data_IF_460645696788
#
_entry.id   IF_460645696788
#
_cell.length_a   1.000
_cell.length_b   1.000
_cell.length_c   1.000
_cell.angle_alpha   90.00
_cell.angle_beta   90.00
_cell.angle_gamma   90.00
#
_symmetry.space_group_name_H-M   'P 1'
#
loop_
_entity.id
_entity.type
_entity.pdbx_description
1 polymer ?
#
# COMPACT_ATOMS: atom_id res chain seq x y z
N UNK A 1 -10.45 25.01 0.22
CA UNK A 1 -10.73 25.32 -1.34
C UNK A 1 -9.48 25.60 -2.20
N UNK A 2 -8.83 25.90 -1.49
CA UNK A 2 -7.05 26.08 -2.60
C UNK A 2 -6.77 24.62 -3.10
N UNK A 3 -6.61 23.50 -2.03
CA UNK A 3 -6.13 22.36 -2.57
C UNK A 3 -6.66 21.96 -3.72
N UNK A 4 -7.63 21.80 -4.03
CA UNK A 4 -8.82 21.14 -4.93
C UNK A 4 -8.87 21.79 -6.12
N UNK A 5 -8.31 23.09 -6.50
CA UNK A 5 -7.53 24.02 -7.60
C UNK A 5 -6.46 23.31 -8.02
N UNK A 6 -5.88 22.81 -6.98
CA UNK A 6 -4.26 22.99 -7.73
C UNK A 6 -3.96 21.34 -8.65
N UNK A 7 -4.18 21.63 -9.63
CA UNK A 7 -3.44 19.87 -10.67
C UNK A 7 -3.02 19.17 -10.10
N UNK A 8 -2.06 18.95 -9.42
CA UNK A 8 -1.55 18.40 -8.91
C UNK A 8 -1.93 17.33 -7.83
N UNK A 9 -2.67 17.48 -7.44
CA UNK A 9 -3.73 17.36 -6.59
C UNK A 9 -3.84 15.67 -7.12
N UNK A 10 -4.84 16.21 -8.40
CA UNK A 10 -5.80 15.43 -8.92
C UNK A 10 -4.73 14.13 -9.75
N UNK A 11 -3.54 14.44 -10.25
CA UNK A 11 -2.56 14.24 -10.67
C UNK A 11 -2.51 13.00 -9.86
N UNK A 12 -1.73 13.65 -8.56
CA UNK A 12 -1.59 12.41 -7.60
C UNK A 12 -2.33 11.22 -6.91
N UNK A 13 -3.82 11.92 -6.82
CA UNK A 13 -5.02 11.12 -6.26
C UNK A 13 -5.10 10.21 -7.13
N UNK A 14 -5.79 10.67 -8.65
CA UNK A 14 -6.09 9.36 -9.56
C UNK A 14 -4.55 8.78 -10.20
N UNK A 15 -3.49 9.19 -10.41
CA UNK A 15 -2.25 8.74 -11.21
C UNK A 15 -2.54 7.45 -9.57
N UNK A 16 -2.06 7.24 -8.46
CA UNK A 16 -2.25 6.45 -7.58
C UNK A 16 -3.39 5.35 -7.72
N UNK A 17 -4.53 5.82 -7.23
CA UNK A 17 -5.30 5.18 -7.84
C UNK A 17 -5.45 3.77 -9.24
N UNK A 18 -5.17 4.53 -10.17
CA UNK A 18 -5.04 4.10 -11.32
C UNK A 18 -3.68 2.78 -11.31
N UNK A 19 -2.35 3.01 -11.04
CA UNK A 19 -1.37 2.58 -10.75
C UNK A 19 -1.85 0.94 -9.63
N UNK A 20 -2.78 1.54 -8.95
CA UNK A 20 -3.23 0.57 -7.58
C UNK A 20 -4.11 -0.77 -8.62
N UNK A 21 -5.07 0.14 -9.47
CA UNK A 21 -6.26 -0.82 -10.20
C UNK A 21 -5.18 -1.59 -11.19
N UNK A 22 -4.29 -0.99 -11.32
CA UNK A 22 -3.27 -1.82 -12.41
C UNK A 22 -2.62 -3.11 -12.18
N UNK A 23 -2.29 -2.80 -10.47
CA UNK A 23 -1.80 -3.74 -9.77
C UNK A 23 -2.75 -5.14 -9.93
N UNK A 24 -4.05 -4.73 -9.42
CA UNK A 24 -5.05 -5.50 -9.41
C UNK A 24 -5.48 -6.52 -10.44
N UNK A 25 -4.80 -5.72 -11.93
CA UNK A 25 -5.88 -6.40 -13.19
C UNK A 25 -4.58 -7.69 -13.35
N UNK A 26 -3.16 -6.88 -13.18
CA UNK A 26 -2.18 -7.80 -13.64
C UNK A 26 -1.77 -8.82 -12.45
N UNK A 27 -2.84 -8.84 -11.29
CA UNK A 27 -2.45 -10.08 -10.44
C UNK A 27 -3.65 -11.03 -10.64
N UNK A 28 -4.06 -11.30 -12.14
CA UNK A 28 -5.07 -12.78 -12.79
C UNK A 28 -6.40 -12.23 -12.07
N UNK A 29 -6.62 -13.75 -11.55
CA UNK A 29 -7.94 -13.85 -11.08
C UNK A 29 -7.58 -14.25 -9.15
N UNK A 30 -7.28 -13.24 -8.74
CA UNK A 30 -7.29 -13.37 -7.14
C UNK A 30 -8.03 -14.35 -6.60
N UNK A 31 -9.32 -14.17 -6.93
CA UNK A 31 -10.25 -14.77 -6.08
C UNK A 31 -10.62 -16.30 -6.03
N UNK A 32 -9.94 -16.91 -7.04
CA UNK A 32 -10.58 -18.47 -7.33
C UNK A 32 -9.12 -19.18 -6.65
N UNK A 33 -7.85 -18.18 -6.98
CA UNK A 33 -6.48 -18.84 -6.15
C UNK A 33 -6.79 -18.66 -4.58
N UNK A 34 -7.14 -17.35 -4.01
CA UNK A 34 -7.20 -17.58 -2.34
C UNK A 34 -8.36 -18.34 -1.97
N UNK A 35 -9.64 -18.19 -2.55
CA UNK A 35 -10.56 -19.40 -1.94
C UNK A 35 -9.95 -21.32 -2.28
N UNK A 36 -8.86 -21.61 -3.14
CA UNK A 36 -8.02 -22.45 -3.18
C UNK A 36 -7.64 -22.97 -1.58
N UNK A 37 -6.92 -22.06 -1.18
CA UNK A 37 -5.78 -22.10 -0.21
C UNK A 37 -6.36 -22.35 1.26
N UNK A 38 -5.86 -23.22 2.07
CA UNK A 38 -6.27 -23.20 3.60
C UNK A 38 -6.24 -22.08 4.49
N UNK A 39 -6.80 -21.27 4.51
CA UNK A 39 -7.71 -20.02 5.00
C UNK A 39 -7.59 -20.06 6.43
N UNK A 40 -6.76 -19.11 7.67
CA UNK A 40 -7.15 -18.95 8.34
C UNK A 40 -8.21 -18.18 9.06
N UNK A 41 -9.22 -18.58 10.71
CA UNK A 41 -10.28 -18.07 11.27
C UNK A 41 -10.50 -16.61 10.58
N UNK A 42 -9.85 -15.99 10.64
CA UNK A 42 -10.04 -14.49 10.71
C UNK A 42 -9.65 -13.52 9.18
N UNK A 43 -9.05 -14.74 7.87
CA UNK A 43 -9.02 -14.78 6.87
C UNK A 43 -10.35 -13.75 6.38
N UNK A 44 -10.59 -12.13 5.76
CA UNK A 44 -11.84 -11.78 5.21
C UNK A 44 -12.02 -12.46 3.62
N UNK A 45 -13.34 -12.38 3.59
CA UNK A 45 -13.94 -12.44 1.95
C UNK A 45 -12.91 -12.29 1.31
N UNK A 46 -12.82 -12.41 -0.24
CA UNK A 46 -12.26 -11.72 -0.99
C UNK A 46 -12.52 -10.53 -1.60
N UNK A 47 -14.30 -10.08 -1.63
CA UNK A 47 -14.28 -8.88 -1.82
C UNK A 47 -14.09 -8.36 -0.91
N UNK A 48 -13.55 -7.83 0.00
CA UNK A 48 -13.43 -6.85 1.10
C UNK A 48 -12.05 -5.95 0.57
N UNK A 49 -11.02 -7.20 0.30
CA UNK A 49 -9.72 -6.58 -0.37
C UNK A 49 -9.89 -5.12 -1.52
N UNK A 50 -10.90 -5.30 -2.13
CA UNK A 50 -11.48 -4.28 -3.27
C UNK A 50 -11.43 -2.52 -2.50
N UNK A 51 -12.57 -3.04 -2.17
CA UNK A 51 -13.42 -1.38 -1.54
C UNK A 51 -11.84 -0.87 -0.27
N UNK A 52 -11.05 -1.74 0.45
CA UNK A 52 -10.12 -1.04 1.34
C UNK A 52 -9.03 -0.74 0.49
N UNK A 53 -8.43 -1.51 -0.49
CA UNK A 53 -7.39 -0.85 -0.86
C UNK A 53 -7.76 0.30 -1.78
N UNK A 54 -8.51 0.68 -2.50
CA UNK A 54 -8.97 1.37 -2.98
C UNK A 54 -9.14 2.81 -2.16
N UNK A 55 -10.00 2.74 -1.00
CA UNK A 55 -9.67 4.13 0.17
C UNK A 55 -8.21 4.32 0.39
N UNK A 56 -7.74 3.31 0.98
CA UNK A 56 -5.79 2.96 1.08
C UNK A 56 -5.32 4.34 -0.23
N UNK A 57 -5.58 3.75 -1.72
CA UNK A 57 -5.14 4.02 -2.82
C UNK A 57 -5.36 5.95 -2.73
N UNK A 58 -6.46 5.83 -2.35
CA UNK A 58 -6.69 7.59 -2.30
C UNK A 58 -6.17 8.18 -1.19
N UNK A 59 -6.47 7.65 0.17
CA UNK A 59 -5.35 8.40 0.68
C UNK A 59 -3.75 8.55 0.89
N UNK A 60 -3.24 7.28 0.24
CA UNK A 60 -1.68 7.66 -0.22
C UNK A 60 -1.28 8.57 -1.48
N UNK A 61 -2.35 9.07 -2.15
CA UNK A 61 -2.73 9.73 -3.69
C UNK A 61 -2.45 11.51 -2.80
N UNK A 62 -3.62 11.52 -1.70
CA UNK A 62 -3.60 12.73 -1.24
C UNK A 62 -2.05 12.61 0.15
N UNK A 63 -1.78 11.91 0.31
CA UNK A 63 -0.40 11.81 0.99
C UNK A 63 0.94 12.45 0.25
N UNK A 64 0.92 11.81 -1.37
CA UNK A 64 1.89 12.01 -2.24
C UNK A 64 1.74 13.32 -2.72
N UNK A 65 0.29 13.80 -2.66
CA UNK A 65 -0.02 15.71 -2.95
C UNK A 65 0.88 16.46 -1.79
N UNK A 66 0.47 15.72 -0.53
CA UNK A 66 1.15 16.69 1.04
C UNK A 66 2.39 16.92 0.67
N UNK A 67 3.30 15.73 0.33
CA UNK A 67 4.23 15.84 0.35
C UNK A 67 5.11 16.36 -0.90
N UNK A 68 4.67 16.48 -1.80
CA UNK A 68 4.55 17.18 -2.87
C UNK A 68 4.94 18.67 -2.67
N UNK A 69 3.78 19.49 -2.11
CA UNK A 69 3.83 20.79 -1.82
C UNK A 69 4.98 21.08 -0.66
N UNK A 70 5.67 20.14 0.36
CA UNK A 70 6.48 20.50 1.14
C UNK A 70 7.40 21.67 0.59
N UNK A 71 7.95 22.87 1.54
CA UNK A 71 8.65 23.46 1.64
C UNK A 71 10.60 23.40 1.63
N UNK A 72 10.42 22.53 2.27
CA UNK A 72 11.80 22.02 2.99
C UNK A 72 12.30 20.76 1.33
N UNK A 73 12.68 21.09 1.04
CA UNK A 73 13.64 20.10 -0.59
C UNK A 73 14.09 18.94 -0.12
N UNK A 74 14.97 19.07 0.75
CA UNK A 74 15.56 18.20 1.35
C UNK A 74 15.34 17.23 1.85
N UNK A 75 13.79 17.09 3.00
CA UNK A 75 13.13 16.23 4.17
C UNK A 75 11.94 15.89 2.58
N UNK A 76 11.75 16.59 2.11
CA UNK A 76 10.89 16.23 0.77
C UNK A 76 11.39 15.03 -0.21
N UNK A 77 12.18 15.07 -0.56
CA UNK A 77 13.17 14.27 -1.51
C UNK A 77 13.51 13.40 -0.86
N UNK A 78 13.93 13.10 0.39
CA UNK A 78 13.90 11.95 0.97
C UNK A 78 12.27 11.06 1.27
N UNK A 79 11.43 11.87 1.79
CA UNK A 79 9.84 11.15 2.32
C UNK A 79 9.56 11.14 1.15
N UNK A 80 9.78 11.16 -0.39
CA UNK A 80 8.82 11.09 -1.76
C UNK A 80 9.83 9.49 -1.88
N UNK A 81 11.21 9.58 -1.72
CA UNK A 81 11.63 8.78 -2.24
C UNK A 81 11.29 7.26 -1.52
N UNK A 82 10.99 7.63 -0.31
CA UNK A 82 10.58 6.18 0.74
C UNK A 82 9.13 6.11 0.51
N UNK A 83 8.31 6.94 0.41
CA UNK A 83 7.09 6.79 -0.58
C UNK A 83 6.96 6.06 -1.34
N UNK A 84 7.70 6.36 -3.06
CA UNK A 84 7.92 5.43 -4.14
C UNK A 84 8.25 4.13 -3.79
N UNK A 85 9.63 3.76 -3.10
CA UNK A 85 10.06 2.54 -2.95
C UNK A 85 8.88 1.66 -1.99
N UNK A 86 8.08 2.14 -1.30
CA UNK A 86 6.99 1.33 -0.45
C UNK A 86 6.42 1.33 -1.57
N UNK A 87 5.78 2.34 -2.32
CA UNK A 87 4.75 2.06 -3.28
C UNK A 87 4.91 0.80 -4.67
N UNK A 88 5.65 0.41 -4.69
CA UNK A 88 6.59 -0.11 -5.67
C UNK A 88 6.72 -1.45 -5.26
N UNK A 89 6.81 -1.84 -3.33
CA UNK A 89 6.33 -2.85 -3.01
C UNK A 89 5.40 -3.29 -2.70
N UNK A 90 4.36 -2.28 -2.63
CA UNK A 90 3.06 -2.85 -2.42
C UNK A 90 2.67 -2.90 -4.24
N UNK A 91 2.59 -2.52 -5.25
CA UNK A 91 2.61 -2.37 -6.56
C UNK A 91 3.07 -4.21 -6.91
N UNK A 92 3.92 -4.83 -6.37
CA UNK A 92 4.72 -5.69 -6.74
C UNK A 92 3.78 -7.08 -6.29
N UNK A 93 3.67 -6.89 -5.10
CA UNK A 93 3.26 -7.60 -3.86
C UNK A 93 2.27 -8.60 -4.40
N UNK A 94 1.12 -8.07 -5.07
CA UNK A 94 -0.42 -8.58 -5.65
C UNK A 94 0.37 -9.62 -6.66
N UNK A 95 1.26 -9.97 -7.38
CA UNK A 95 1.74 -9.89 -8.51
C UNK A 95 2.51 -11.57 -7.64
N UNK A 96 3.28 -11.05 -6.80
CA UNK A 96 4.19 -12.23 -6.28
C UNK A 96 2.83 -13.44 -5.82
N UNK A 97 1.88 -12.91 -4.83
CA UNK A 97 0.76 -13.42 -4.00
C UNK A 97 0.02 -13.95 -4.79
N UNK A 98 -0.95 -13.79 -5.86
CA UNK A 98 -2.12 -14.11 -6.96
C UNK A 98 -1.32 -14.58 -8.38
N UNK A 99 -0.53 -14.09 -8.80
CA UNK A 99 -0.29 -14.65 -10.13
C UNK A 99 1.10 -15.63 -10.28
N UNK A 100 2.18 -15.46 -9.54
CA UNK A 100 3.02 -16.69 -9.26
C UNK A 100 3.06 -16.95 -7.78
N UNK A 101 1.71 -17.15 -7.37
CA UNK A 101 1.14 -17.73 -6.12
C UNK A 101 2.27 -18.72 -5.22
N UNK A 102 3.18 -17.55 -5.18
CA UNK A 102 4.89 -17.87 -4.37
C UNK A 102 4.34 -17.22 -2.60
N UNK A 103 3.87 -17.80 -1.72
CA UNK A 103 3.83 -17.01 -0.70
C UNK A 103 4.81 -16.74 0.01
N UNK A 104 5.62 -17.50 -0.04
CA UNK A 104 7.18 -17.02 0.64
C UNK A 104 7.86 -16.22 -0.16
N UNK A 105 7.50 -15.36 -1.54
CA UNK A 105 8.38 -14.57 -2.01
C UNK A 105 7.55 -13.36 -1.49
N UNK A 106 6.38 -13.51 -1.86
CA UNK A 106 5.09 -12.25 -1.49
C UNK A 106 5.59 -11.90 0.51
N UNK A 107 5.28 -12.95 1.34
CA UNK A 107 5.82 -12.70 2.76
C UNK A 107 7.11 -12.13 2.87
N UNK A 108 8.15 -12.44 2.37
CA UNK A 108 9.58 -11.31 2.15
C UNK A 108 9.00 -10.15 1.51
N UNK A 109 8.47 -10.02 0.58
CA UNK A 109 7.89 -8.72 0.11
C UNK A 109 7.13 -7.30 0.86
N UNK A 110 6.29 -8.23 1.90
CA UNK A 110 5.38 -7.55 2.52
C UNK A 110 6.06 -7.39 3.66
N UNK A 111 7.01 -8.01 4.43
CA UNK A 111 7.91 -7.49 5.31
C UNK A 111 8.81 -6.28 5.22
N UNK A 112 9.53 -6.40 3.96
CA UNK A 112 10.23 -5.03 3.88
C UNK A 112 9.23 -4.04 3.28
N UNK A 113 7.67 -4.31 2.57
CA UNK A 113 6.62 -3.27 2.48
C UNK A 113 6.87 -2.45 4.52
N UNK A 114 6.20 -3.13 5.12
CA UNK A 114 5.59 -2.79 6.14
C UNK A 114 7.00 -2.56 6.95
N UNK A 115 8.52 -2.60 6.78
CA UNK A 115 9.70 -2.10 7.33
C UNK A 115 10.03 -0.58 7.27
N UNK A 116 9.41 -0.41 5.50
CA UNK A 116 9.69 1.12 4.73
C UNK A 116 8.30 1.91 5.13
N UNK A 117 7.25 1.42 5.27
CA UNK A 117 6.04 1.88 6.06
C UNK A 117 6.14 1.94 7.06
N UNK A 118 7.02 1.32 7.85
CA UNK A 118 7.70 1.92 9.20
C UNK A 118 8.47 3.22 9.36
N UNK A 119 9.54 2.93 8.79
CA UNK A 119 10.46 4.05 8.71
C UNK A 119 10.00 5.23 8.00
N UNK A 120 9.19 5.38 7.00
CA UNK A 120 8.20 6.45 6.53
C UNK A 120 7.08 7.27 7.59
N UNK A 121 6.69 6.34 8.13
CA UNK A 121 5.62 6.68 9.34
C UNK A 121 6.67 7.55 10.15
N UNK A 122 7.61 6.93 10.75
CA UNK A 122 8.78 7.79 11.96
C UNK A 122 8.93 8.88 11.37
N UNK A 123 9.80 9.09 10.01
CA UNK A 123 10.28 10.14 9.55
C UNK A 123 9.02 11.13 9.35
N UNK A 124 8.02 10.90 8.80
CA UNK A 124 6.64 11.73 9.19
C UNK A 124 6.27 12.42 10.11
N UNK A 125 6.21 11.47 11.10
CA UNK A 125 5.91 11.84 12.77
C UNK A 125 7.02 13.06 13.17
N UNK A 126 7.95 13.28 13.09
CA UNK A 126 9.07 14.48 13.33
C UNK A 126 8.89 15.87 12.28
N UNK A 127 7.92 15.33 11.18
CA UNK A 127 8.48 16.54 10.05
C UNK A 127 7.11 17.03 9.38
N UNK A 128 5.50 15.95 9.29
CA UNK A 128 4.51 16.45 8.83
C UNK A 128 3.85 15.11 9.63
N UNK A 129 2.96 15.36 10.65
CA UNK A 129 1.94 14.80 11.05
C UNK A 129 0.61 14.42 10.31
N UNK A 130 0.18 15.36 9.47
CA UNK A 130 -1.26 15.08 8.95
C UNK A 130 -1.09 13.90 8.24
N UNK A 131 0.38 13.88 7.19
CA UNK A 131 0.25 12.87 6.16
C UNK A 131 1.14 11.78 6.99
N UNK A 132 1.67 11.78 8.02
CA UNK A 132 1.86 10.09 9.13
C UNK A 132 0.37 10.25 9.52
N UNK A 133 -0.65 10.35 9.86
CA UNK A 133 -2.07 9.95 9.96
C UNK A 133 -2.69 9.57 9.02
N UNK A 134 -2.43 10.40 7.78
CA UNK A 134 -3.42 10.07 6.69
C UNK A 134 -2.55 8.25 5.85
N UNK A 135 -1.54 8.05 6.57
CA UNK A 135 -0.94 6.95 6.33
C UNK A 135 -1.29 5.53 7.56
N UNK A 136 -1.71 6.36 8.31
CA UNK A 136 -1.66 5.11 9.62
C UNK A 136 -2.79 3.98 9.46
N UNK A 137 -4.15 4.53 8.65
CA UNK A 137 -4.64 3.39 8.07
C UNK A 137 -4.21 2.20 7.31
N UNK A 138 -3.37 2.73 6.16
CA UNK A 138 -2.32 1.87 5.24
C UNK A 138 -1.95 1.07 6.52
N UNK A 139 -1.12 1.48 7.63
CA UNK A 139 0.17 0.95 8.15
C UNK A 139 -0.85 -0.52 9.11
N UNK A 140 -1.78 -0.39 9.39
CA UNK A 140 -2.67 -0.77 10.07
C UNK A 140 -3.03 -2.32 9.20
N UNK A 141 -3.17 -1.67 7.71
CA UNK A 141 -4.09 -2.96 6.65
C UNK A 141 -2.74 -3.78 6.48
N UNK A 142 -2.00 -3.20 6.13
CA UNK A 142 -0.43 -3.53 5.67
C UNK A 142 0.04 -4.56 6.99
N UNK A 143 -0.02 -4.30 8.05
CA UNK A 143 0.44 -5.12 9.52
C UNK A 143 -0.82 -6.60 9.57
N UNK A 144 -1.84 -6.21 9.22
CA UNK A 144 -2.89 -7.29 8.89
C UNK A 144 -3.21 -7.87 7.61
N UNK A 145 -2.17 -7.83 6.56
CA UNK A 145 -1.95 -8.24 5.26
C UNK A 145 -0.73 -9.05 5.66
N UNK A 146 0.43 -8.89 6.54
CA UNK A 146 1.64 -8.95 6.88
C UNK A 146 1.18 -10.71 7.56
N UNK A 147 -0.11 -10.46 8.66
CA UNK A 147 -0.31 -11.57 9.47
C UNK A 147 -1.18 -12.67 8.48
N UNK A 148 -1.97 -12.44 7.37
CA UNK A 148 -2.45 -13.14 6.79
C UNK A 148 -1.84 -13.61 5.87
N UNK A 149 -0.82 -13.21 5.15
CA UNK A 149 0.24 -13.87 4.01
C UNK A 149 1.25 -14.91 5.09
N UNK A 150 1.82 -14.68 6.13
CA UNK A 150 2.50 -15.62 6.72
C UNK A 150 1.53 -16.97 7.36
N UNK A 151 0.29 -16.51 7.85
CA UNK A 151 -0.53 -17.45 8.41
C UNK A 151 -1.00 -18.78 7.25
N UNK A 152 -1.55 -18.04 5.67
CA UNK A 152 -1.79 -18.85 4.56
C UNK A 152 -0.13 -19.80 4.24
N UNK A 153 1.06 -18.91 4.80
CA UNK A 153 2.27 -19.73 4.39
C UNK A 153 2.31 -20.72 5.17
N UNK A 154 2.34 -20.31 6.29
CA UNK A 154 2.17 -21.85 7.42
C UNK A 154 1.30 -22.95 7.22
N UNK A 155 -0.31 -22.94 6.67
CA UNK A 155 -0.85 -23.43 6.45
C UNK A 155 -0.60 -24.30 4.85
N UNK A 156 -0.13 -24.30 4.20
CA UNK A 156 0.03 -24.35 2.75
C UNK A 156 1.30 -24.74 2.43
#
# INVERSE_FOLDING_TARGET
>A
MAILKDYRFWVCTVGIVILGFLSGILSGNPGSYYYSLELPPFAPPSWIFGPMWTVLYILMGISLYLLLVMKNKRVKQKLITLFVIQFVCNFIWSALFFNLQNTLIAALDITLLLILLSILLYQLWNHYRLVMWLLVPYYLWVLFATLLNYSILFLN
#
